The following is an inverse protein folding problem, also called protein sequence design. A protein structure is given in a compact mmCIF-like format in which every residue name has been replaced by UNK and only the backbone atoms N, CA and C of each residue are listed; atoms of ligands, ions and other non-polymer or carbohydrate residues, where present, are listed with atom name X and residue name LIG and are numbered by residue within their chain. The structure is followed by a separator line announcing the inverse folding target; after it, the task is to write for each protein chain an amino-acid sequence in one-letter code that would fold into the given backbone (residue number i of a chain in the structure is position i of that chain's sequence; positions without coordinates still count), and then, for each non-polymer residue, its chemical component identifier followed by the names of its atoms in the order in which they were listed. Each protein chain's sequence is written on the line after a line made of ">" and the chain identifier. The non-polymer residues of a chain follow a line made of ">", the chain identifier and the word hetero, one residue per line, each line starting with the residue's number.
data_IF_948823462571
#
_entry.id   IF_948823462571
#
_cell.length_a   1.000
_cell.length_b   1.000
_cell.length_c   1.000
_cell.angle_alpha   90.00
_cell.angle_beta   90.00
_cell.angle_gamma   90.00
#
_symmetry.space_group_name_H-M   'P 1'
#
loop_
_entity.id
_entity.type
_entity.pdbx_description
1 polymer ?
#
# COMPACT_ATOMS: atom_id res chain seq x y z
N UNK A 1 -2.42 2.00 -20.85
CA UNK A 1 -3.75 2.05 -20.37
C UNK A 1 -4.13 3.03 -21.19
N UNK A 2 -5.32 3.04 -21.77
CA UNK A 2 -6.10 3.92 -22.64
C UNK A 2 -6.99 5.13 -21.55
N UNK A 3 -6.83 6.24 -22.11
CA UNK A 3 -8.00 7.14 -21.06
C UNK A 3 -9.24 6.59 -20.95
N UNK A 4 -9.80 5.94 -21.52
CA UNK A 4 -11.30 5.11 -20.77
C UNK A 4 -10.93 4.22 -19.92
N UNK A 5 -9.94 3.32 -19.64
CA UNK A 5 -9.46 2.58 -18.83
C UNK A 5 -9.24 3.32 -17.23
N UNK A 6 -8.47 4.62 -17.59
CA UNK A 6 -7.94 5.11 -16.59
C UNK A 6 -9.07 5.70 -15.54
N UNK A 7 -10.30 6.45 -16.65
CA UNK A 7 -11.69 7.19 -16.43
C UNK A 7 -12.23 5.72 -15.70
N UNK A 8 -12.40 4.77 -16.28
CA UNK A 8 -13.21 3.88 -15.14
C UNK A 8 -12.49 3.31 -14.47
N UNK A 9 -11.51 2.78 -14.33
CA UNK A 9 -10.51 2.42 -12.88
C UNK A 9 -11.02 3.69 -11.60
N UNK A 10 -10.97 5.49 -12.15
CA UNK A 10 -11.15 6.11 -11.35
C UNK A 10 -12.68 5.94 -10.90
N UNK A 11 -13.30 5.77 -11.43
CA UNK A 11 -15.01 5.85 -11.35
C UNK A 11 -15.06 4.84 -10.32
N UNK A 12 -14.74 3.62 -10.49
CA UNK A 12 -15.04 2.49 -9.96
C UNK A 12 -14.42 2.75 -8.51
N UNK A 13 -13.29 3.18 -8.48
CA UNK A 13 -12.35 3.73 -7.02
C UNK A 13 -13.25 4.75 -6.18
N UNK A 14 -13.71 5.89 -7.29
CA UNK A 14 -14.69 6.75 -5.94
C UNK A 14 -16.25 6.07 -5.76
N UNK A 15 -16.85 5.09 -6.91
CA UNK A 15 -17.87 4.59 -6.16
C UNK A 15 -17.53 3.68 -5.62
N UNK A 16 -16.85 2.81 -4.80
CA UNK A 16 -16.36 1.79 -4.32
C UNK A 16 -16.26 2.55 -2.73
N UNK A 17 -15.09 3.45 -2.39
CA UNK A 17 -15.34 4.35 -1.36
C UNK A 17 -16.47 4.86 -1.20
N UNK A 18 -17.22 4.82 -1.42
CA UNK A 18 -19.30 5.51 -0.90
C UNK A 18 -20.05 5.66 -2.21
N UNK A 19 -21.61 5.69 -2.12
CA UNK A 19 -22.30 5.86 -2.92
C UNK A 19 -21.99 7.73 -3.35
N UNK A 20 -22.16 7.78 -4.67
CA UNK A 20 -21.91 9.08 -5.07
C UNK A 20 -23.25 9.26 -6.43
N UNK A 21 -23.45 10.68 -6.36
CA UNK A 21 -24.35 11.26 -6.70
C UNK A 21 -23.71 11.70 -8.25
N UNK A 22 -24.86 11.76 -9.23
CA UNK A 22 -23.91 12.37 -10.69
C UNK A 22 -23.09 13.31 -10.93
N UNK A 23 -23.24 14.40 -10.31
CA UNK A 23 -22.29 15.53 -9.73
C UNK A 23 -21.34 15.84 -9.29
N UNK A 24 -21.44 14.72 -8.04
CA UNK A 24 -20.03 14.51 -7.34
C UNK A 24 -19.09 13.84 -8.16
N UNK A 25 -19.45 12.77 -8.84
CA UNK A 25 -18.62 12.52 -9.90
C UNK A 25 -17.93 13.37 -10.83
N UNK A 26 -19.01 14.18 -11.79
CA UNK A 26 -18.20 14.92 -12.23
C UNK A 26 -17.46 16.30 -11.84
N UNK A 27 -17.41 15.90 -10.26
CA UNK A 27 -16.02 17.06 -9.64
C UNK A 27 -15.37 16.70 -9.10
N UNK A 28 -15.57 14.95 -8.54
CA UNK A 28 -14.10 14.19 -8.43
C UNK A 28 -13.14 13.54 -9.71
N UNK A 29 -13.99 12.79 -10.67
CA UNK A 29 -13.10 12.72 -11.88
C UNK A 29 -12.33 13.64 -12.50
N UNK A 30 -10.83 13.49 -12.59
CA UNK A 30 -9.91 14.77 -13.36
C UNK A 30 -9.74 14.63 -14.32
N UNK A 31 -10.85 15.82 -14.97
CA UNK A 31 -10.83 15.96 -16.43
C UNK A 31 -11.80 15.20 -17.17
N UNK A 32 -12.77 14.91 -17.34
CA UNK A 32 -13.61 14.83 -18.26
C UNK A 32 -13.53 15.83 -19.52
N UNK A 33 -12.72 15.29 -21.18
CA UNK A 33 -12.41 15.77 -22.04
C UNK A 33 -13.11 17.19 -21.74
N UNK A 34 -13.54 17.94 -21.85
CA UNK A 34 -14.12 19.27 -21.64
C UNK A 34 -15.12 19.43 -22.61
N UNK A 35 -16.62 19.23 -22.65
CA UNK A 35 -17.56 19.45 -24.11
C UNK A 35 -17.14 20.16 -24.72
N UNK A 36 -16.01 21.83 -24.53
CA UNK A 36 -15.69 22.57 -25.33
C UNK A 36 -14.25 22.08 -25.77
N UNK A 37 -13.86 21.41 -25.94
CA UNK A 37 -12.39 20.59 -27.24
C UNK A 37 -13.05 19.80 -27.92
N UNK A 38 -13.81 19.71 -28.15
CA UNK A 38 -14.77 18.88 -29.25
C UNK A 38 -13.86 17.34 -29.35
N UNK A 39 -14.90 16.90 -29.06
CA UNK A 39 -15.00 15.24 -29.30
C UNK A 39 -13.99 14.62 -29.79
N UNK A 40 -13.04 13.82 -29.03
CA UNK A 40 -12.29 12.66 -29.64
C UNK A 40 -12.85 11.76 -30.14
N UNK A 41 -12.40 10.98 -31.25
CA UNK A 41 -13.43 10.09 -31.80
C UNK A 41 -12.75 9.24 -31.35
N UNK A 42 -13.25 8.38 -30.44
CA UNK A 42 -13.41 7.02 -30.02
C UNK A 42 -12.81 6.58 -28.98
N UNK A 43 -13.26 7.71 -27.45
CA UNK A 43 -13.73 7.86 -26.14
C UNK A 43 -15.12 7.52 -25.53
N UNK A 44 -14.96 6.39 -24.76
CA UNK A 44 -16.62 6.38 -24.09
C UNK A 44 -16.85 7.82 -23.41
N UNK A 45 -18.02 8.00 -23.24
CA UNK A 45 -18.60 9.37 -22.67
C UNK A 45 -19.02 8.92 -21.15
N UNK A 46 -18.86 9.99 -20.24
CA UNK A 46 -18.83 9.49 -18.84
C UNK A 46 -20.25 9.21 -18.63
N UNK A 47 -21.43 9.53 -19.56
CA UNK A 47 -23.20 8.61 -19.33
C UNK A 47 -22.52 7.23 -19.25
N UNK A 48 -21.98 6.99 -20.44
CA UNK A 48 -21.48 5.43 -21.22
C UNK A 48 -20.79 4.74 -20.27
N UNK A 49 -19.83 5.03 -19.35
CA UNK A 49 -18.88 4.56 -18.10
C UNK A 49 -19.42 4.69 -17.03
N UNK A 50 -20.41 5.18 -16.98
CA UNK A 50 -20.85 5.92 -15.20
C UNK A 50 -22.35 4.66 -15.10
N UNK A 51 -22.79 4.30 -16.25
CA UNK A 51 -24.44 3.30 -16.33
C UNK A 51 -23.37 1.98 -16.71
N UNK A 52 -21.83 1.69 -17.59
CA UNK A 52 -21.21 0.32 -17.11
C UNK A 52 -21.22 -0.48 -15.81
N UNK A 53 -20.71 1.03 -14.99
CA UNK A 53 -20.32 0.43 -13.69
C UNK A 53 -21.08 0.68 -12.68
N UNK A 54 -22.08 1.42 -12.68
CA UNK A 54 -22.92 1.90 -11.75
C UNK A 54 -24.77 1.79 -11.71
N UNK A 55 -25.35 1.11 -10.62
CA UNK A 55 -26.45 1.59 -10.61
C UNK A 55 -26.66 2.18 -10.00
N UNK A 56 -27.81 3.16 -10.58
CA UNK A 56 -29.10 3.78 -9.86
C UNK A 56 -29.79 3.65 -8.71
N UNK A 57 -29.49 4.33 -7.55
CA UNK A 57 -30.60 4.18 -6.27
C UNK A 57 -31.31 5.33 -6.76
N UNK A 58 -32.60 5.26 -6.86
CA UNK A 58 -33.98 6.04 -7.41
C UNK A 58 -33.62 7.16 -5.62
N UNK A 59 -34.10 8.26 -5.72
CA UNK A 59 -34.10 9.16 -4.38
C UNK A 59 -35.36 8.60 -3.44
N UNK A 60 -34.96 8.46 -1.95
CA UNK A 60 -35.89 7.92 -0.90
C UNK A 60 -36.26 9.02 0.08
N UNK A 61 -37.41 8.70 0.49
CA UNK A 61 -38.22 10.12 1.73
C UNK A 61 -37.43 8.93 2.68
N UNK A 62 -36.72 9.65 3.85
CA UNK A 62 -36.69 9.18 5.30
C UNK A 62 -37.67 9.48 5.85
N UNK A 63 -38.18 8.75 6.91
CA UNK A 63 -39.02 9.23 8.16
C UNK A 63 -39.30 10.18 8.70
N UNK A 64 -38.06 10.80 8.73
CA UNK A 64 -37.94 12.48 9.06
C UNK A 64 -38.35 13.79 7.95
N UNK A 65 -38.78 13.64 6.97
CA UNK A 65 -39.56 13.98 6.23
C UNK A 65 -37.72 14.68 5.36
N UNK A 66 -36.97 14.23 5.33
CA UNK A 66 -35.17 14.65 4.80
C UNK A 66 -35.77 13.69 3.27
N UNK A 67 -35.37 14.38 2.38
CA UNK A 67 -35.00 13.49 0.59
C UNK A 67 -33.73 13.30 0.58
N UNK A 68 -33.48 11.76 0.25
CA UNK A 68 -31.99 11.76 0.02
C UNK A 68 -32.22 11.42 -1.28
N UNK A 69 -31.21 12.67 -2.38
CA UNK A 69 -30.34 12.37 -3.33
C UNK A 69 -30.44 11.23 -4.08
N UNK A 70 -31.08 10.60 -5.23
CA UNK A 70 -31.08 9.45 -5.98
C UNK A 70 -28.95 9.16 -6.22
N UNK A 71 -28.25 7.58 -6.17
CA UNK A 71 -27.21 8.02 -5.62
C UNK A 71 -26.78 6.45 -6.93
N UNK A 72 -25.68 6.46 -6.94
CA UNK A 72 -24.95 5.46 -8.16
C UNK A 72 -24.12 4.74 -6.56
N UNK A 73 -24.24 3.54 -7.34
CA UNK A 73 -23.50 2.35 -6.57
C UNK A 73 -22.94 1.66 -7.28
N UNK A 74 -21.31 1.02 -7.02
CA UNK A 74 -21.15 -0.33 -7.87
C UNK A 74 -21.86 -1.71 -8.12
N UNK A 75 -22.04 -1.80 -9.34
CA UNK A 75 -22.45 -3.19 -9.69
C UNK A 75 -21.80 -4.30 -9.08
N UNK A 76 -22.46 -5.31 -8.95
CA UNK A 76 -21.48 -6.54 -8.56
C UNK A 76 -20.64 -7.09 -9.31
N UNK A 77 -20.95 -7.04 -10.76
CA UNK A 77 -19.48 -7.37 -11.31
C UNK A 77 -18.26 -6.54 -11.37
N UNK A 78 -18.43 -5.43 -10.93
CA UNK A 78 -17.53 -4.35 -10.47
C UNK A 78 -16.86 -4.58 -9.61
N UNK A 79 -17.18 -5.14 -8.40
CA UNK A 79 -16.82 -5.74 -7.13
C UNK A 79 -16.01 -6.87 -7.30
N UNK A 80 -16.52 -8.13 -8.22
CA UNK A 80 -15.65 -8.97 -8.50
C UNK A 80 -14.64 -9.40 -9.72
N UNK A 81 -14.86 -7.82 -10.36
CA UNK A 81 -14.21 -8.28 -11.82
C UNK A 81 -13.26 -7.01 -11.64
N UNK A 82 -13.57 -5.70 -10.95
CA UNK A 82 -12.79 -4.32 -11.37
C UNK A 82 -12.18 -3.83 -10.14
N UNK A 83 -12.56 -4.27 -8.64
CA UNK A 83 -12.63 -3.29 -7.35
C UNK A 83 -11.12 -3.66 -7.37
N UNK A 84 -10.54 -2.52 -6.64
CA UNK A 84 -8.74 -2.78 -6.54
C UNK A 84 -8.55 -2.10 -5.33
N UNK A 85 -8.21 -2.81 -4.52
CA UNK A 85 -7.93 -1.55 -2.92
C UNK A 85 -7.04 -0.74 -3.40
N UNK A 86 -5.82 -1.04 -4.05
CA UNK A 86 -4.48 -0.31 -4.47
C UNK A 86 -5.30 1.42 -4.99
N UNK A 87 -5.79 1.00 -6.04
CA UNK A 87 -6.56 2.40 -6.72
C UNK A 87 -7.24 3.08 -6.29
N UNK A 88 -7.99 2.29 -4.93
CA UNK A 88 -8.24 3.54 -3.68
C UNK A 88 -7.56 3.98 -2.80
N UNK A 89 -6.32 3.25 -2.50
CA UNK A 89 -5.35 3.91 -1.65
C UNK A 89 -4.38 4.79 -1.93
N UNK A 90 -4.12 5.15 -3.47
CA UNK A 90 -3.83 6.14 -4.46
C UNK A 90 -4.56 7.07 -4.97
N UNK A 91 -6.07 6.88 -4.28
CA UNK A 91 -6.86 8.16 -4.50
C UNK A 91 -7.09 8.94 -3.77
N UNK A 92 -7.06 8.53 -2.15
CA UNK A 92 -7.42 9.32 -1.30
C UNK A 92 -6.33 9.26 -0.05
N UNK A 93 -6.34 10.41 0.36
CA UNK A 93 -5.71 10.55 2.02
C UNK A 93 -6.24 10.14 3.10
N UNK A 94 -7.92 9.98 3.37
CA UNK A 94 -8.51 9.68 4.32
C UNK A 94 -8.60 8.30 4.30
N UNK A 95 -8.21 7.69 6.00
CA UNK A 95 -8.02 6.27 5.60
C UNK A 95 -9.48 5.89 5.94
N UNK A 96 -10.40 6.62 6.33
CA UNK A 96 -12.51 6.38 6.56
C UNK A 96 -12.10 5.72 5.39
N UNK A 97 -12.11 6.31 3.74
CA UNK A 97 -12.74 6.34 2.63
C UNK A 97 -11.87 5.02 1.89
N UNK A 98 -10.97 4.20 2.75
CA UNK A 98 -10.29 3.30 2.08
C UNK A 98 -10.91 1.84 3.46
N UNK A 99 -11.12 2.28 3.95
CA UNK A 99 -11.38 1.22 5.29
C UNK A 99 -13.31 1.10 4.67
N UNK A 100 -13.88 1.89 4.38
CA UNK A 100 -14.97 1.66 4.22
C UNK A 100 -15.13 1.06 2.27
N UNK A 101 -13.88 1.27 1.31
CA UNK A 101 -14.69 0.38 0.48
C UNK A 101 -14.34 -0.75 0.63
N UNK A 102 -13.24 -1.19 1.56
CA UNK A 102 -13.04 -2.54 2.30
C UNK A 102 -13.67 -3.43 2.98
N UNK A 103 -14.92 -2.31 3.57
CA UNK A 103 -15.94 -2.75 4.10
C UNK A 103 -16.88 -3.17 3.36
N UNK A 104 -17.46 -2.66 2.48
CA UNK A 104 -18.19 -2.60 1.55
C UNK A 104 -17.96 -3.87 0.53
N UNK A 105 -17.01 -3.98 0.08
CA UNK A 105 -16.56 -5.29 -0.85
C UNK A 105 -16.43 -6.64 0.23
N UNK A 106 -16.26 -6.55 1.52
CA UNK A 106 -16.88 -7.49 2.77
C UNK A 106 -17.85 -7.82 2.73
N UNK A 107 -18.92 -6.81 2.61
CA UNK A 107 -20.71 -7.31 2.99
C UNK A 107 -20.71 -7.56 1.38
N UNK A 108 -20.18 -7.05 0.11
CA UNK A 108 -20.48 -7.65 -1.06
C UNK A 108 -19.95 -9.29 -1.36
N UNK A 109 -19.02 -10.00 -0.43
CA UNK A 109 -18.53 -11.61 -0.39
C UNK A 109 -19.60 -12.01 0.73
N UNK A 110 -19.74 -11.17 1.20
CA UNK A 110 -20.92 -12.18 2.91
C UNK A 110 -21.85 -12.39 1.69
N UNK A 111 -22.73 -11.67 0.83
CA UNK A 111 -23.82 -11.54 0.47
C UNK A 111 -23.81 -12.50 -0.76
N UNK A 112 -23.00 -12.58 -2.02
CA UNK A 112 -22.81 -13.59 -2.40
C UNK A 112 -22.33 -15.37 -1.85
N UNK A 113 -21.91 -15.39 -0.64
CA UNK A 113 -21.86 -16.14 -0.29
C UNK A 113 -20.27 -17.06 -0.44
N UNK A 114 -19.53 -16.06 -1.08
CA UNK A 114 -18.28 -16.80 -1.68
C UNK A 114 -16.88 -16.94 -0.24
N UNK A 115 -16.93 -16.07 0.57
CA UNK A 115 -16.22 -15.99 1.82
C UNK A 115 -16.75 -15.95 3.13
N UNK A 116 -16.01 -16.39 4.07
CA UNK A 116 -16.07 -16.21 5.76
C UNK A 116 -15.19 -15.86 6.25
N UNK A 117 -15.43 -14.78 7.11
CA UNK A 117 -14.28 -14.53 7.82
C UNK A 117 -13.96 -12.97 7.03
N UNK A 118 -12.57 -12.40 7.35
CA UNK A 118 -12.60 -11.10 6.61
C UNK A 118 -11.69 -11.55 5.65
N UNK A 119 -11.88 -11.35 4.37
CA UNK A 119 -11.28 -11.47 3.07
C UNK A 119 -9.91 -10.78 2.90
N UNK A 120 -9.01 -11.42 2.22
CA UNK A 120 -7.61 -10.94 1.68
C UNK A 120 -8.09 -9.78 0.64
N UNK A 121 -7.36 -8.73 0.46
CA UNK A 121 -7.48 -7.64 -0.48
C UNK A 121 -7.30 -8.01 -1.96
N UNK A 122 -7.89 -7.40 -2.61
CA UNK A 122 -8.38 -8.50 -4.00
C UNK A 122 -6.98 -7.60 -5.11
N UNK A 123 -6.22 -7.97 -4.48
CA UNK A 123 -5.16 -7.49 -5.45
C UNK A 123 -4.70 -7.87 -6.79
N UNK A 124 -4.93 -6.90 -7.80
CA UNK A 124 -5.55 -7.55 -9.29
C UNK A 124 -3.58 -7.47 -10.17
N UNK A 125 -3.78 -8.04 -10.97
CA UNK A 125 -3.01 -8.28 -11.81
C UNK A 125 -2.12 -7.29 -12.50
N UNK A 126 -0.95 -6.40 -12.88
CA UNK A 126 -1.01 -5.08 -13.17
C UNK A 126 -0.90 -5.17 -14.78
N UNK A 127 -1.26 -3.74 -15.27
CA UNK A 127 -1.34 -3.57 -16.39
C UNK A 127 0.54 -2.92 -16.50
N UNK A 128 0.93 -3.80 -17.65
CA UNK A 128 2.44 -3.36 -18.19
C UNK A 128 2.51 -2.00 -17.79
N UNK A 129 3.61 -1.37 -17.29
CA UNK A 129 3.99 -0.12 -17.35
C UNK A 129 4.49 0.31 -18.51
N UNK A 130 4.29 1.89 -19.16
CA UNK A 130 4.61 2.03 -20.42
C UNK A 130 5.99 2.12 -20.41
N UNK A 131 6.69 1.53 -21.50
CA UNK A 131 8.53 1.46 -21.79
C UNK A 131 8.93 2.78 -20.75
N UNK A 132 8.57 4.15 -21.05
CA UNK A 132 9.39 5.08 -20.43
C UNK A 132 9.49 4.80 -18.76
N UNK A 133 8.78 4.37 -18.20
CA UNK A 133 8.84 3.88 -17.03
C UNK A 133 9.53 2.81 -16.46
N UNK A 134 10.14 1.76 -17.24
CA UNK A 134 10.58 0.63 -16.97
C UNK A 134 11.57 0.73 -16.31
N UNK A 135 12.29 1.32 -16.39
CA UNK A 135 13.05 1.71 -15.13
C UNK A 135 12.72 2.08 -13.75
N UNK A 136 11.55 1.98 -13.56
CA UNK A 136 11.03 1.63 -12.19
C UNK A 136 11.00 0.77 -11.35
N UNK A 137 11.01 0.18 -12.42
CA UNK A 137 11.42 -1.84 -11.57
C UNK A 137 12.27 -2.07 -11.23
N UNK A 138 13.48 -1.59 -11.44
CA UNK A 138 14.96 -1.71 -10.66
C UNK A 138 14.77 -1.15 -9.35
N UNK A 139 13.80 -0.33 -8.97
CA UNK A 139 13.61 0.17 -7.59
C UNK A 139 12.98 -1.24 -6.84
N UNK A 140 12.52 -1.96 -7.47
CA UNK A 140 11.71 -3.01 -6.55
C UNK A 140 12.90 -3.90 -6.21
N UNK A 141 14.12 -3.83 -6.71
CA UNK A 141 15.36 -4.79 -6.60
C UNK A 141 16.36 -4.09 -6.55
N UNK A 142 16.40 -2.88 -5.31
CA UNK A 142 17.45 -1.92 -4.63
C UNK A 142 17.75 -2.58 -3.07
N UNK A 143 18.32 -2.81 -2.89
CA UNK A 143 18.75 -2.95 -1.02
C UNK A 143 18.41 -2.41 -0.47
N UNK A 144 18.34 -0.35 -0.50
CA UNK A 144 17.62 0.56 0.53
C UNK A 144 16.25 0.36 0.63
N UNK A 145 15.19 -0.11 -0.65
CA UNK A 145 14.17 -0.50 -0.78
C UNK A 145 13.85 -1.91 -0.05
N UNK A 146 14.44 -2.79 0.24
CA UNK A 146 14.17 -3.92 1.22
C UNK A 146 14.28 -3.42 2.72
N UNK A 147 15.28 -2.81 2.54
CA UNK A 147 15.41 -1.90 4.53
C UNK A 147 14.33 -1.40 4.45
N UNK A 148 13.61 -0.59 3.37
CA UNK A 148 12.81 0.12 3.95
C UNK A 148 11.40 -1.00 4.67
N UNK A 149 10.78 -2.15 3.39
CA UNK A 149 10.32 -3.31 3.57
C UNK A 149 9.72 -3.57 4.70
N UNK A 150 11.66 -4.21 4.85
CA UNK A 150 11.35 -4.91 6.37
C UNK A 150 11.45 -4.32 7.57
N UNK A 151 11.88 -2.67 7.30
CA UNK A 151 11.49 -2.31 8.49
C UNK A 151 10.10 -1.66 9.01
N UNK A 152 9.27 -1.82 7.64
CA UNK A 152 7.90 -1.32 7.91
C UNK A 152 7.24 -2.91 8.36
N UNK A 153 7.55 -3.84 8.04
CA UNK A 153 6.93 -5.27 8.20
C UNK A 153 6.85 -5.59 9.72
N UNK A 154 8.80 -5.05 10.23
CA UNK A 154 9.02 -5.15 11.78
C UNK A 154 8.31 -4.33 12.59
N UNK A 155 8.20 -2.82 12.74
CA UNK A 155 7.06 -2.24 13.12
C UNK A 155 5.92 -2.44 12.89
N UNK A 156 4.83 -3.30 12.07
CA UNK A 156 3.99 -4.05 12.03
C UNK A 156 3.61 -4.94 13.15
N UNK A 157 4.20 -5.35 12.92
CA UNK A 157 4.85 -6.69 13.53
C UNK A 157 4.73 -6.42 15.17
N UNK A 158 5.60 -5.33 15.52
CA UNK A 158 5.88 -4.63 17.12
C UNK A 158 4.66 -3.65 17.27
N UNK A 159 3.22 -3.63 16.61
CA UNK A 159 2.25 -3.17 16.85
C UNK A 159 2.48 -1.66 17.19
N UNK A 160 3.22 -0.86 15.83
CA UNK A 160 3.78 0.56 16.40
C UNK A 160 2.57 1.27 15.99
N UNK A 161 2.38 1.96 16.98
CA UNK A 161 1.31 3.31 17.00
C UNK A 161 1.45 3.74 15.77
N UNK A 162 0.94 4.16 15.29
CA UNK A 162 0.62 4.99 13.23
C UNK A 162 1.19 3.90 12.32
N UNK A 163 0.94 2.36 12.55
CA UNK A 163 0.78 2.05 11.32
C UNK A 163 -0.22 1.16 10.82
N UNK A 164 -1.22 1.87 9.99
CA UNK A 164 -2.44 1.76 9.54
C UNK A 164 -2.24 0.41 8.62
N UNK A 165 -3.13 -0.36 8.58
CA UNK A 165 -3.47 -1.86 8.10
C UNK A 165 -3.11 -1.47 5.82
N UNK A 166 -3.58 0.29 5.53
CA UNK A 166 -3.28 0.40 4.84
C UNK A 166 -1.67 0.22 3.79
N UNK A 167 -1.04 1.07 4.92
CA UNK A 167 0.85 0.43 5.19
C UNK A 167 0.89 -0.92 4.63
N UNK A 168 0.35 -1.88 5.52
CA UNK A 168 0.82 -3.04 5.47
C UNK A 168 -0.01 -3.28 3.79
N UNK A 169 -1.20 -3.02 3.11
CA UNK A 169 -1.57 -3.32 2.01
C UNK A 169 -0.23 -2.46 1.30
N UNK A 170 0.10 -1.23 1.19
CA UNK A 170 0.94 -1.09 0.12
C UNK A 170 2.30 -2.12 0.41
N UNK A 171 3.18 -2.65 1.23
CA UNK A 171 4.27 -3.10 1.63
C UNK A 171 4.10 -4.33 0.76
N UNK A 172 3.35 -5.38 1.37
CA UNK A 172 2.65 -6.24 0.86
C UNK A 172 2.58 -6.30 -1.03
N UNK A 173 2.19 -5.61 -1.33
CA UNK A 173 1.57 -4.91 -2.58
C UNK A 173 3.28 -4.79 -3.38
N UNK A 174 3.92 -3.70 -2.86
CA UNK A 174 5.22 -3.43 -3.94
C UNK A 174 6.31 -5.03 -3.42
N UNK A 175 6.21 -5.93 -2.56
CA UNK A 175 6.76 -7.14 -2.36
C UNK A 175 6.16 -8.17 -3.76
N UNK A 176 4.52 -8.33 -3.81
CA UNK A 176 4.67 -8.72 -4.37
C UNK A 176 4.46 -8.36 -6.03
N UNK A 177 4.70 -7.29 -6.40
CA UNK A 177 5.68 -6.59 -7.59
C UNK A 177 6.84 -7.04 -7.48
N UNK A 178 7.63 -7.00 -6.78
CA UNK A 178 9.35 -7.53 -6.60
C UNK A 178 9.67 -8.72 -7.03
N UNK A 179 8.53 -9.79 -6.61
CA UNK A 179 8.73 -11.21 -6.51
C UNK A 179 8.31 -11.27 -8.54
N UNK A 180 7.19 -10.87 -8.64
CA UNK A 180 6.74 -10.98 -10.21
C UNK A 180 7.64 -10.46 -11.50
N UNK A 181 8.25 -9.49 -11.07
CA UNK A 181 9.58 -8.79 -11.90
C UNK A 181 11.43 -9.51 -11.94
N UNK A 182 11.30 -10.63 -10.10
CA UNK A 182 12.31 -10.91 -10.37
C UNK A 182 12.95 -11.94 -11.38
N UNK A 183 12.12 -12.07 -12.56
CA UNK A 183 12.64 -13.02 -13.32
C UNK A 183 13.05 -12.72 -14.65
N UNK A 184 13.33 -11.12 -14.77
CA UNK A 184 13.32 -10.19 -15.66
C UNK A 184 14.99 -10.12 -15.55
N UNK A 185 15.71 -9.84 -14.70
CA UNK A 185 16.72 -9.23 -13.81
C UNK A 185 18.02 -10.31 -14.15
N UNK A 186 17.58 -11.34 -14.12
CA UNK A 186 19.18 -12.06 -14.02
C UNK A 186 20.31 -11.91 -14.90
N UNK A 187 20.37 -11.38 -16.04
CA UNK A 187 21.31 -10.58 -17.11
C UNK A 187 22.30 -9.53 -16.83
N UNK A 188 21.84 -8.43 -16.24
CA UNK A 188 22.71 -7.44 -16.06
C UNK A 188 23.38 -6.56 -14.98
N UNK A 189 24.62 -6.82 -15.18
CA UNK A 189 25.82 -6.40 -14.53
C UNK A 189 25.30 -6.03 -12.88
N UNK A 190 26.57 -6.53 -12.22
CA UNK A 190 27.31 -6.09 -10.99
C UNK A 190 27.07 -4.22 -11.73
N UNK A 191 26.50 -3.69 -10.93
CA UNK A 191 27.05 -1.98 -10.83
C UNK A 191 27.50 -1.58 -9.33
N UNK A 192 28.69 -2.26 -9.58
CA UNK A 192 29.98 -1.19 -8.54
C UNK A 192 30.07 -0.18 -8.55
N UNK A 193 29.32 0.47 -8.54
CA UNK A 193 29.16 2.13 -8.45
C UNK A 193 29.70 2.35 -7.01
N UNK A 194 30.88 2.69 -7.00
CA UNK A 194 31.98 3.21 -6.06
C UNK A 194 31.18 4.21 -5.27
N UNK A 195 30.09 4.27 -3.83
CA UNK A 195 29.86 5.50 -3.03
C UNK A 195 29.93 5.02 -1.59
N UNK A 196 30.19 5.19 -0.63
CA UNK A 196 30.40 5.79 0.61
C UNK A 196 29.62 4.72 1.32
N UNK A 197 30.43 3.63 1.72
CA UNK A 197 29.52 2.64 3.07
C UNK A 197 28.69 3.53 3.39
N UNK A 198 26.85 2.82 3.80
CA UNK A 198 25.91 3.18 4.39
C UNK A 198 25.89 2.55 5.36
N UNK A 199 25.78 2.99 5.75
CA UNK A 199 25.76 2.25 7.41
C UNK A 199 24.32 1.16 7.31
N UNK A 200 23.13 0.76 6.57
CA UNK A 200 22.61 0.26 5.96
C UNK A 200 23.03 -1.19 4.95
N UNK A 201 24.08 -1.10 4.02
CA UNK A 201 24.61 -2.04 3.25
C UNK A 201 24.82 -3.69 3.75
N UNK A 202 24.93 -3.37 4.91
CA UNK A 202 25.65 -4.65 5.75
C UNK A 202 24.27 -5.02 6.17
N UNK A 203 22.88 -4.80 6.33
CA UNK A 203 21.53 -5.50 6.60
C UNK A 203 21.34 -6.90 5.69
N UNK A 204 21.80 -6.38 4.55
CA UNK A 204 21.21 -7.36 3.15
C UNK A 204 22.12 -7.96 2.46
N UNK A 205 22.88 -8.65 2.15
CA UNK A 205 24.03 -9.37 1.08
C UNK A 205 23.80 -8.67 -0.43
N UNK A 206 22.41 -8.74 -0.99
CA UNK A 206 22.00 -8.16 -2.23
C UNK A 206 21.22 -7.59 -2.55
N UNK A 207 21.14 -7.36 -4.08
CA UNK A 207 19.90 -6.76 -4.72
C UNK A 207 18.66 -7.86 -4.87
N UNK A 208 18.47 -9.02 -4.59
CA UNK A 208 17.85 -9.94 -5.27
C UNK A 208 16.40 -9.62 -3.63
N UNK A 209 15.31 -9.45 -3.96
CA UNK A 209 14.16 -9.50 -3.35
C UNK A 209 14.14 -11.03 -2.16
N UNK A 210 14.15 -12.09 -2.92
CA UNK A 210 13.44 -13.21 -2.90
C UNK A 210 14.27 -14.12 -1.89
N UNK A 211 16.19 -13.51 -2.23
CA UNK A 211 16.90 -14.21 -1.10
C UNK A 211 17.04 -12.82 -0.21
N UNK A 212 16.68 -11.68 0.32
CA UNK A 212 17.28 -10.91 0.91
C UNK A 212 16.14 -11.29 2.01
N UNK A 213 14.26 -11.60 1.55
CA UNK A 213 13.06 -11.95 2.20
C UNK A 213 13.77 -13.30 2.82
N UNK A 214 14.60 -13.99 2.87
CA UNK A 214 14.52 -15.41 3.58
C UNK A 214 16.03 -15.13 4.61
N UNK A 215 16.79 -13.72 4.01
CA UNK A 215 17.93 -13.39 5.22
C UNK A 215 17.63 -13.29 6.15
N UNK A 216 18.67 -13.89 7.23
CA UNK A 216 18.27 -13.76 8.52
C UNK A 216 19.33 -11.86 9.14
N UNK A 217 18.71 -11.34 9.19
CA UNK A 217 19.61 -10.11 9.82
C UNK A 217 19.83 -9.99 11.40
N UNK A 218 21.27 -10.54 11.89
CA UNK A 218 22.44 -11.07 12.88
C UNK A 218 21.86 -9.05 13.68
N UNK A 219 22.21 -8.06 13.21
CA UNK A 219 22.36 -7.12 13.41
C UNK A 219 21.79 -5.97 12.93
N UNK A 220 21.65 -5.02 13.78
CA UNK A 220 20.90 -3.68 12.79
C UNK A 220 21.98 -2.54 13.20
N UNK A 221 22.60 -1.76 11.83
CA UNK A 221 23.26 -0.80 12.48
C UNK A 221 22.57 0.82 11.94
N UNK A 222 22.24 1.49 12.89
CA UNK A 222 21.24 2.78 12.39
C UNK A 222 22.03 3.64 13.14
N UNK A 223 22.23 5.05 12.34
CA UNK A 223 23.26 6.08 12.85
C UNK A 223 22.20 6.82 13.75
N UNK A 224 22.66 7.55 15.09
CA UNK A 224 22.11 8.00 15.94
C UNK A 224 22.06 9.64 15.28
N UNK A 225 20.87 10.21 15.01
CA UNK A 225 20.52 11.57 14.94
C UNK A 225 21.13 12.29 15.65
N UNK A 226 21.73 13.71 15.38
CA UNK A 226 22.82 14.03 16.26
C UNK A 226 21.92 15.32 17.42
N UNK A 227 20.60 14.90 17.07
CA UNK A 227 19.64 15.29 17.89
C UNK A 227 19.00 14.25 19.10
N UNK A 228 19.56 13.12 18.79
CA UNK A 228 18.95 11.75 19.54
C UNK A 228 19.84 12.31 21.62
N UNK A 229 19.15 12.06 22.41
CA UNK A 229 19.48 12.61 23.93
C UNK A 229 21.12 11.43 23.66
N UNK A 230 21.63 11.80 24.65
CA UNK A 230 22.83 11.32 25.18
C UNK A 230 22.53 10.09 25.87
N UNK A 231 22.17 9.07 25.81
CA UNK A 231 21.94 7.83 26.20
C UNK A 231 23.43 7.57 27.18
N UNK A 232 23.18 8.52 28.41
CA UNK A 232 24.20 7.66 29.39
C UNK A 232 24.58 6.11 29.34
N UNK A 233 25.22 5.63 28.87
CA UNK A 233 25.69 4.38 28.76
C UNK A 233 26.54 3.99 30.30
N UNK A 234 25.14 3.35 30.83
CA UNK A 234 26.04 2.86 32.34
C UNK A 234 26.50 1.64 31.80
N UNK A 235 28.06 1.46 32.63
CA UNK A 235 28.97 0.54 32.18
C UNK A 235 28.25 -1.03 32.69
N UNK A 236 27.86 -2.02 32.03
CA UNK A 236 27.35 -3.17 32.09
C UNK A 236 27.76 -3.70 33.98
N UNK A 237 27.23 -3.67 34.68
CA UNK A 237 27.45 -3.91 35.93
C UNK A 237 28.23 -5.54 36.38
N UNK A 238 29.76 -5.10 36.38
CA UNK A 238 30.72 -5.68 36.52
C UNK A 238 30.53 -6.85 37.65
N UNK A 239 30.32 -8.17 37.30
CA UNK A 239 30.82 -9.34 37.80
C UNK A 239 31.57 -9.44 38.12
N UNK A 240 32.70 -8.59 39.18
CA UNK A 240 33.62 -9.39 39.95
C UNK A 240 33.02 -10.28 41.26
N UNK A 241 33.10 -11.79 40.89
CA UNK A 241 33.29 -12.82 42.08
C UNK A 241 34.63 -12.60 42.74
N UNK A 242 34.42 -13.07 44.18
CA UNK A 242 35.45 -13.00 44.87
C UNK A 242 36.69 -13.01 45.35
N UNK A 243 36.78 -12.28 46.97
CA UNK A 243 37.64 -13.59 47.89
C UNK A 243 38.21 -12.72 48.59
N UNK A 244 38.71 -12.37 49.83
CA UNK A 244 39.85 -12.89 50.56
C UNK A 244 39.32 -11.75 51.62
N UNK A 245 38.47 -11.35 53.13
CA UNK A 245 39.28 -10.79 53.83
C UNK A 245 39.66 -12.06 55.25
N UNK A 246 40.91 -12.25 55.20
CA UNK A 246 41.14 -13.16 56.63
C UNK A 246 40.95 -11.94 58.00
N UNK A 247 39.90 -12.62 58.45
CA UNK A 247 39.95 -12.50 60.44
C UNK A 247 40.89 -13.12 60.88
N UNK A 248 41.98 -12.77 61.59
CA UNK A 248 42.55 -13.27 62.73
C UNK A 248 42.32 -12.52 63.69
N UNK A 249 42.36 -13.50 65.31
CA UNK A 249 41.90 -12.34 66.15
C UNK A 249 43.05 -11.98 67.34
N UNK A 250 42.36 -11.27 68.32
CA UNK A 250 42.69 -11.07 69.50
C UNK A 250 42.01 -10.61 70.55
N UNK A 251 41.78 -11.41 71.48
CA UNK A 251 41.87 -11.76 72.89
C UNK A 251 40.56 -10.56 72.94
#
# INVERSE_FOLDING_TARGET
>A
MTDDEILRAEMVAQLCMNDRTHSSLLDLIPENPNPKSGIIPGSLSFESMLSAVADFKAPVFEAGGSMQQGMYTPKAEVWDEEFDPVMVILRTVYRRDVQSAMDRYTAFLKQSGKVHGNPWPPYKKRTHLHPSYKGLMKLLHCKTLHIVLFTLLYKILMDHQNLSEHVLCMVLYLIELGLENSSEQESDEEDSMGGHERCHDSWFPGNNLVSNMRHFINYVRVRVPETAPEVKREPPASTSSDGLATSQVKL
#
